data_IF_649309553055
#
_entry.id   IF_649309553055
#
_cell.length_a   1.000
_cell.length_b   1.000
_cell.length_c   1.000
_cell.angle_alpha   90.00
_cell.angle_beta   90.00
_cell.angle_gamma   90.00
#
_symmetry.space_group_name_H-M   'P 1'
#
loop_
_entity.id
_entity.type
_entity.pdbx_description
1 polymer ?
#
# COMPACT_ATOMS: atom_id res chain seq x y z
N UNK A 1 -44.46 -11.24 -0.46
CA UNK A 1 -42.60 -10.72 -0.28
C UNK A 1 -42.77 -10.82 1.39
N UNK A 2 -42.93 -11.53 1.96
CA UNK A 2 -42.75 -11.24 3.77
C UNK A 2 -41.50 -10.35 4.39
N UNK A 3 -40.86 -9.89 3.17
CA UNK A 3 -39.43 -10.35 3.74
C UNK A 3 -38.58 -9.03 4.35
N UNK A 4 -39.33 -7.90 4.07
CA UNK A 4 -38.51 -6.22 4.39
C UNK A 4 -38.95 -5.63 5.73
N UNK A 5 -39.24 -6.36 6.17
CA UNK A 5 -40.15 -5.89 7.52
C UNK A 5 -39.07 -5.46 8.95
N UNK A 6 -38.16 -6.65 8.91
CA UNK A 6 -37.11 -6.81 10.10
C UNK A 6 -35.91 -7.38 9.03
N UNK A 7 -34.60 -6.52 9.36
CA UNK A 7 -33.44 -6.81 9.00
C UNK A 7 -32.64 -7.34 10.93
N UNK A 8 -32.16 -8.23 10.97
CA UNK A 8 -31.54 -8.78 12.26
C UNK A 8 -30.27 -7.93 12.35
N UNK A 9 -29.90 -7.51 13.60
CA UNK A 9 -28.42 -6.44 14.01
C UNK A 9 -27.55 -7.75 13.63
N UNK A 10 -27.98 -8.74 14.30
CA UNK A 10 -26.89 -10.06 13.97
C UNK A 10 -25.96 -9.77 12.43
N UNK A 11 -27.20 -9.72 11.62
CA UNK A 11 -26.52 -10.15 9.86
C UNK A 11 -25.76 -8.69 9.57
N UNK A 12 -26.03 -7.74 10.03
CA UNK A 12 -25.78 -6.27 10.16
C UNK A 12 -24.39 -6.14 10.62
N UNK A 13 -24.26 -7.02 11.62
CA UNK A 13 -22.64 -6.82 12.35
C UNK A 13 -21.49 -7.65 11.20
N UNK A 14 -22.28 -8.96 10.63
CA UNK A 14 -21.33 -9.57 9.97
C UNK A 14 -20.28 -8.76 8.76
N UNK A 15 -21.66 -7.90 8.72
CA UNK A 15 -20.96 -7.04 7.26
C UNK A 15 -19.67 -5.92 7.74
N UNK A 16 -19.96 -5.45 8.95
CA UNK A 16 -19.10 -4.41 9.86
C UNK A 16 -18.08 -5.04 9.81
N UNK A 17 -18.18 -6.41 10.37
CA UNK A 17 -17.07 -7.29 10.75
C UNK A 17 -16.17 -7.51 9.15
N UNK A 18 -16.45 -7.87 8.19
CA UNK A 18 -15.52 -7.90 6.78
C UNK A 18 -15.02 -6.59 6.66
N UNK A 19 -15.64 -5.36 7.08
CA UNK A 19 -15.05 -4.30 6.42
C UNK A 19 -13.73 -3.63 7.61
N UNK A 20 -14.16 -3.50 8.64
CA UNK A 20 -13.26 -3.89 9.75
C UNK A 20 -12.16 -4.67 9.79
N UNK A 21 -11.93 -6.08 9.43
CA UNK A 21 -11.01 -7.12 9.04
C UNK A 21 -9.99 -6.82 7.56
N UNK A 22 -10.76 -6.26 6.72
CA UNK A 22 -10.29 -6.10 5.29
C UNK A 22 -9.24 -5.03 5.83
N UNK A 23 -9.86 -3.61 6.59
CA UNK A 23 -9.04 -2.18 6.96
C UNK A 23 -7.79 -2.35 7.68
N UNK A 24 -8.23 -3.20 8.63
CA UNK A 24 -7.03 -3.61 9.39
C UNK A 24 -6.13 -4.82 8.96
N UNK A 25 -6.19 -6.01 8.44
CA UNK A 25 -5.58 -6.63 7.49
C UNK A 25 -4.71 -5.84 6.56
N UNK A 26 -4.85 -5.08 5.97
CA UNK A 26 -4.02 -4.02 5.11
C UNK A 26 -3.39 -3.26 5.85
N UNK A 27 -3.42 -2.57 7.02
CA UNK A 27 -3.00 -1.98 8.19
C UNK A 27 -1.84 -2.81 8.96
N UNK A 28 -2.03 -3.88 8.85
CA UNK A 28 -0.98 -5.00 9.48
C UNK A 28 -0.05 -5.83 8.58
N UNK A 29 -0.47 -5.57 7.04
CA UNK A 29 0.71 -5.33 5.76
C UNK A 29 1.36 -4.25 6.00
N UNK A 30 1.03 -3.53 6.27
CA UNK A 30 1.45 -2.21 5.91
C UNK A 30 2.62 -1.76 6.62
N UNK A 31 2.73 -2.35 8.05
CA UNK A 31 3.04 -2.35 9.50
C UNK A 31 4.55 -3.44 9.06
N UNK A 32 4.00 -4.70 8.54
CA UNK A 32 5.44 -5.59 7.68
C UNK A 32 6.28 -5.28 6.81
N UNK A 33 5.90 -4.08 6.11
CA UNK A 33 6.12 -3.71 4.79
C UNK A 33 7.48 -2.27 5.20
N UNK A 34 7.05 -1.41 6.02
CA UNK A 34 7.72 -0.54 6.53
C UNK A 34 8.76 -0.22 7.42
N UNK A 35 8.78 -1.63 7.95
CA UNK A 35 9.99 -1.74 8.89
C UNK A 35 11.71 -1.87 8.28
N UNK A 36 11.95 -1.31 9.18
CA UNK A 36 13.37 -0.59 8.26
C UNK A 36 14.82 -1.63 8.30
N UNK A 37 14.65 -3.14 9.28
CA UNK A 37 15.46 -4.10 9.80
C UNK A 37 15.57 -5.24 9.12
N UNK A 38 16.56 -5.56 8.19
CA UNK A 38 16.18 -6.54 7.21
C UNK A 38 16.49 -7.72 8.05
N UNK A 39 16.89 -8.00 9.48
CA UNK A 39 17.08 -8.82 10.41
C UNK A 39 16.04 -9.89 10.87
N UNK A 40 14.65 -9.45 10.58
CA UNK A 40 13.40 -9.88 10.93
C UNK A 40 12.56 -10.34 9.10
N UNK A 41 13.15 -9.99 8.38
CA UNK A 41 12.49 -10.78 7.06
C UNK A 41 11.21 -12.33 7.01
N UNK A 42 12.16 -12.99 7.76
CA UNK A 42 11.84 -14.29 8.26
C UNK A 42 10.35 -14.64 8.80
N UNK A 43 10.54 -13.75 10.26
CA UNK A 43 9.10 -13.41 10.85
C UNK A 43 8.33 -12.39 10.33
N UNK A 44 8.54 -11.93 9.51
CA UNK A 44 7.32 -11.08 8.69
C UNK A 44 7.13 -12.12 7.69
N UNK A 45 7.65 -12.85 7.07
CA UNK A 45 6.97 -13.20 5.87
C UNK A 45 6.25 -14.40 6.45
N UNK A 46 6.32 -15.09 7.54
CA UNK A 46 5.92 -16.10 8.49
C UNK A 46 4.40 -15.46 8.92
N UNK A 47 4.66 -14.03 9.66
CA UNK A 47 3.44 -13.69 10.20
C UNK A 47 2.41 -13.21 9.02
N UNK A 48 2.82 -12.79 7.62
CA UNK A 48 1.97 -12.64 6.43
C UNK A 48 1.73 -14.30 5.99
N UNK A 49 2.19 -15.53 5.99
CA UNK A 49 1.61 -16.58 5.44
C UNK A 49 0.58 -16.89 6.20
N UNK A 50 0.88 -16.32 7.71
CA UNK A 50 -0.47 -17.71 9.12
C UNK A 50 -1.50 -16.09 8.45
N UNK A 51 -1.39 -14.98 8.07
CA UNK A 51 -2.27 -13.87 8.03
C UNK A 51 -2.74 -14.12 7.16
N UNK A 52 -2.54 -14.69 6.05
CA UNK A 52 -3.29 -15.20 4.34
C UNK A 52 -4.24 -16.19 4.71
N UNK A 53 -3.29 -17.45 5.67
CA UNK A 53 -4.15 -18.82 5.78
C UNK A 53 -5.54 -18.53 6.69
N UNK A 54 -5.28 -17.62 7.42
CA UNK A 54 -6.58 -16.92 8.38
C UNK A 54 -7.25 -15.99 7.73
N UNK A 55 -7.23 -15.32 6.76
CA UNK A 55 -7.82 -14.45 6.02
C UNK A 55 -8.60 -15.34 4.96
N UNK A 56 -8.08 -16.57 4.86
CA UNK A 56 -8.34 -17.21 3.18
C UNK A 56 -9.66 -18.19 4.27
N UNK A 57 -9.57 -18.77 5.44
CA UNK A 57 -10.85 -19.02 6.22
C UNK A 57 -11.30 -18.20 6.70
N UNK A 58 -11.35 -17.33 7.05
CA UNK A 58 -12.56 -16.18 7.29
C UNK A 58 -13.21 -16.23 5.85
N UNK A 59 -12.84 -15.88 4.81
CA UNK A 59 -13.69 -15.42 3.51
C UNK A 59 -14.20 -16.97 3.68
N UNK A 60 -13.61 -17.99 3.48
CA UNK A 60 -14.63 -19.27 2.76
C UNK A 60 -15.69 -19.49 4.18
N UNK A 61 -15.09 -18.94 5.55
CA UNK A 61 -16.48 -19.76 6.44
C UNK A 61 -17.82 -18.38 6.29
N UNK A 62 -17.06 -17.13 5.58
CA UNK A 62 -17.92 -15.60 5.25
C UNK A 62 -19.03 -16.33 4.09
N UNK A 63 -18.13 -16.25 3.33
CA UNK A 63 -19.09 -16.85 1.87
C UNK A 63 -20.20 -17.96 2.15
N UNK A 64 -19.63 -19.17 2.82
CA UNK A 64 -21.32 -20.45 3.17
C UNK A 64 -21.79 -19.43 4.05
N UNK A 65 -21.43 -18.65 5.19
CA UNK A 65 -22.70 -17.69 5.78
C UNK A 65 -23.57 -17.05 5.10
N UNK A 66 -22.96 -16.06 4.14
CA UNK A 66 -23.41 -14.99 2.96
C UNK A 66 -24.44 -16.29 2.39
N UNK A 67 -24.18 -17.39 2.00
CA UNK A 67 -25.24 -17.71 1.08
C UNK A 67 -26.60 -18.73 2.27
N UNK A 68 -26.12 -18.41 3.23
CA UNK A 68 -27.64 -19.04 3.99
C UNK A 68 -28.76 -17.92 4.13
N UNK A 69 -28.13 -16.47 3.25
CA UNK A 69 -29.01 -15.76 3.55
C UNK A 69 -30.12 -16.10 2.55
N UNK A 70 -31.83 -16.46 2.98
CA UNK A 70 -32.64 -17.13 2.27
C UNK A 70 -33.28 -15.75 2.24
N UNK A 71 -33.81 -15.04 0.54
CA UNK A 71 -35.02 -14.52 -0.02
C UNK A 71 -36.33 -14.77 0.44
N UNK A 72 -36.60 -16.23 1.15
CA UNK A 72 -37.89 -16.49 1.41
C UNK A 72 -38.10 -16.28 2.98
N UNK A 73 -37.24 -16.11 3.96
CA UNK A 73 -37.03 -15.97 5.26
C UNK A 73 -37.13 -14.35 6.21
N UNK A 74 -37.82 -13.85 6.45
CA UNK A 74 -37.89 -12.41 6.90
C UNK A 74 -36.16 -12.68 8.05
N UNK A 75 -36.39 -11.60 7.90
CA UNK A 75 -34.79 -11.48 8.95
C UNK A 75 -33.44 -11.89 8.37
N UNK A 76 -33.58 -12.26 6.85
CA UNK A 76 -32.02 -12.74 6.32
C UNK A 76 -32.54 -11.85 5.14
N UNK A 77 -32.73 -10.90 5.03
CA UNK A 77 -32.36 -10.40 3.88
C UNK A 77 -32.03 -9.01 3.84
N UNK A 78 -31.52 -7.86 2.63
CA UNK A 78 -31.19 -6.43 3.23
C UNK A 78 -31.70 -5.72 1.61
N UNK A 79 -32.16 -4.71 2.02
CA UNK A 79 -32.34 -4.06 0.80
C UNK A 79 -30.51 -3.32 -0.10
N UNK A 80 -30.19 -3.88 -1.04
CA UNK A 80 -28.58 -4.00 -1.64
C UNK A 80 -29.11 -2.39 -3.01
N UNK A 81 -29.84 -2.26 -3.04
CA UNK A 81 -30.49 -0.95 -4.33
C UNK A 81 -29.55 -0.02 -4.65
N UNK A 82 -29.01 0.19 -3.35
CA UNK A 82 -28.00 1.66 -3.80
C UNK A 82 -26.60 1.56 -3.77
N UNK A 83 -25.83 0.10 -3.33
CA UNK A 83 -24.76 -0.36 -3.53
C UNK A 83 -24.62 -1.61 -5.19
N UNK A 84 -25.56 -2.24 -5.35
CA UNK A 84 -25.63 -3.13 -6.58
C UNK A 84 -26.57 -2.18 -7.45
N UNK A 85 -26.23 -2.79 -8.85
CA UNK A 85 -27.08 -2.15 -10.06
C UNK A 85 -28.33 -3.06 -9.76
N UNK A 86 -29.64 -1.75 -9.85
CA UNK A 86 -30.96 -2.06 -9.67
C UNK A 86 -31.95 -2.99 -10.30
N UNK A 87 -32.39 -3.95 -9.51
CA UNK A 87 -32.70 -5.75 -10.07
C UNK A 87 -31.96 -6.67 -9.91
N UNK A 88 -30.96 -6.67 -9.08
CA UNK A 88 -30.09 -7.92 -9.14
C UNK A 88 -30.29 -8.56 -7.72
N UNK A 89 -30.58 -9.66 -7.57
CA UNK A 89 -30.91 -10.75 -6.39
C UNK A 89 -29.21 -10.11 -5.46
N UNK A 90 -29.51 -9.89 -4.07
CA UNK A 90 -27.98 -9.74 -3.70
C UNK A 90 -27.06 -10.52 -3.64
N UNK A 91 -27.36 -11.96 -3.77
CA UNK A 91 -26.74 -12.96 -3.37
C UNK A 91 -25.75 -13.21 -4.19
N UNK A 92 -25.89 -12.83 -5.64
CA UNK A 92 -25.11 -12.45 -6.76
C UNK A 92 -23.86 -11.48 -6.46
N UNK A 93 -24.46 -9.87 -6.21
CA UNK A 93 -23.66 -9.22 -5.67
C UNK A 93 -22.72 -9.40 -4.73
N UNK A 94 -23.15 -9.81 -4.01
CA UNK A 94 -22.41 -10.31 -2.92
C UNK A 94 -20.95 -11.17 -2.93
N UNK A 95 -21.65 -12.04 -3.74
CA UNK A 95 -20.36 -13.33 -4.30
C UNK A 95 -19.39 -12.43 -5.12
N UNK A 96 -19.69 -11.77 -5.91
CA UNK A 96 -18.97 -11.02 -6.66
C UNK A 96 -18.01 -9.81 -5.83
N UNK A 97 -18.82 -9.03 -4.91
CA UNK A 97 -17.98 -8.20 -4.31
C UNK A 97 -16.87 -8.76 -3.50
N UNK A 98 -17.61 -10.01 -2.60
CA UNK A 98 -16.70 -10.30 -1.73
C UNK A 98 -15.46 -11.25 -2.70
N UNK A 99 -15.79 -11.65 -3.56
CA UNK A 99 -14.53 -12.35 -4.74
C UNK A 99 -13.79 -10.63 -4.76
N UNK A 100 -14.14 -9.91 -5.47
CA UNK A 100 -13.23 -8.82 -5.38
C UNK A 100 -12.33 -7.89 -4.59
N UNK A 101 -13.22 -7.79 -3.58
CA UNK A 101 -12.34 -7.50 -2.35
C UNK A 101 -11.73 -8.37 -1.73
N UNK A 102 -11.58 -9.97 -2.12
CA UNK A 102 -10.44 -10.16 -1.67
C UNK A 102 -9.53 -10.94 -2.70
N UNK A 103 -9.88 -10.97 -3.90
CA UNK A 103 -8.70 -10.71 -4.97
C UNK A 103 -7.78 -9.56 -5.13
N UNK A 104 -8.35 -8.22 -4.74
CA UNK A 104 -7.90 -6.55 -3.97
C UNK A 104 -6.33 -7.31 -2.88
N UNK A 105 -7.44 -7.36 -1.85
CA UNK A 105 -6.58 -8.01 -0.83
C UNK A 105 -5.51 -8.80 -1.26
N UNK A 106 -6.01 -10.21 -1.66
CA UNK A 106 -4.49 -10.88 -1.95
C UNK A 106 -3.16 -9.92 -2.89
N UNK A 107 -3.97 -9.84 -3.40
CA UNK A 107 -2.86 -8.91 -4.61
C UNK A 107 -1.91 -7.65 -3.54
N UNK A 108 -2.77 -7.23 -2.68
CA UNK A 108 -2.02 -6.08 -2.04
C UNK A 108 -1.36 -6.68 -0.87
N UNK A 109 -1.27 -8.35 -0.86
CA UNK A 109 -0.19 -8.65 0.20
C UNK A 109 1.08 -9.52 -0.42
N UNK A 110 0.15 -9.98 -1.62
CA UNK A 110 1.24 -10.77 -2.36
C UNK A 110 2.29 -9.46 -2.88
N UNK A 111 1.96 -8.16 -3.26
CA UNK A 111 2.64 -7.28 -3.70
C UNK A 111 3.48 -6.45 -2.28
N UNK A 112 2.81 -6.79 -1.59
CA UNK A 112 3.73 -6.57 0.32
C UNK A 112 4.54 -7.06 -0.08
N UNK A 113 4.68 -8.78 -0.06
CA UNK A 113 5.57 -10.18 0.12
C UNK A 113 6.67 -9.92 -0.56
N UNK A 114 6.54 -9.79 -2.01
CA UNK A 114 7.33 -9.35 -2.88
C UNK A 114 8.59 -8.47 -2.79
N UNK A 115 7.85 -6.90 -2.26
CA UNK A 115 8.63 -5.89 -2.04
C UNK A 115 9.59 -6.08 -0.28
N UNK A 116 9.06 -7.10 0.75
CA UNK A 116 9.64 -7.81 1.78
C UNK A 116 10.30 -8.78 1.65
N UNK A 117 10.15 -9.47 0.46
CA UNK A 117 11.52 -10.53 0.32
C UNK A 117 12.75 -9.52 -0.55
N UNK A 118 12.44 -8.32 -1.13
CA UNK A 118 13.55 -7.94 -2.24
C UNK A 118 13.48 -8.39 -3.74
N UNK A 119 12.54 -9.06 -3.70
CA UNK A 119 11.97 -10.06 -5.06
C UNK A 119 11.49 -9.16 -6.36
N UNK A 120 10.98 -8.18 -5.54
CA UNK A 120 10.76 -7.00 -6.76
C UNK A 120 12.33 -6.45 -7.38
N UNK A 121 12.92 -6.15 -8.12
CA UNK A 121 13.88 -5.30 -8.02
C UNK A 121 13.32 -3.74 -8.10
N UNK A 122 13.02 -3.77 -6.67
CA UNK A 122 13.44 -1.87 -6.31
C UNK A 122 14.66 -1.61 -7.05
N UNK A 123 14.14 -0.88 -8.03
CA UNK A 123 15.26 0.35 -8.69
C UNK A 123 15.66 0.56 -7.33
N UNK A 124 16.95 -0.11 -6.75
CA UNK A 124 18.15 0.64 -5.92
C UNK A 124 18.73 1.93 -5.86
N UNK A 125 17.78 2.58 -4.74
CA UNK A 125 18.62 3.87 -5.05
C UNK A 125 20.45 3.34 -5.29
N UNK A 126 21.01 3.62 -6.25
CA UNK A 126 22.10 3.41 -6.57
C UNK A 126 23.12 2.11 -6.04
N UNK A 127 22.92 1.40 -7.00
CA UNK A 127 24.49 0.40 -7.36
C UNK A 127 24.48 0.96 -8.89
N UNK A 128 23.84 1.49 -9.41
CA UNK A 128 23.65 1.41 -10.98
C UNK A 128 24.50 3.00 -11.58
N UNK A 129 24.23 3.94 -10.93
CA UNK A 129 24.48 5.34 -10.52
C UNK A 129 25.80 5.10 -10.02
N UNK A 130 26.09 4.37 -9.38
CA UNK A 130 27.91 4.25 -8.31
C UNK A 130 28.25 3.45 -9.45
N UNK A 131 28.09 2.88 -10.43
CA UNK A 131 28.68 1.85 -11.77
C UNK A 131 28.82 2.43 -12.40
N UNK A 132 27.64 3.59 -12.81
CA UNK A 132 27.82 4.51 -13.66
C UNK A 132 28.84 5.64 -13.78
N UNK A 133 28.56 5.91 -12.36
CA UNK A 133 29.88 6.94 -12.05
C UNK A 133 30.75 6.89 -11.95
N UNK A 134 31.23 5.29 -11.42
CA UNK A 134 32.52 4.39 -11.11
C UNK A 134 33.10 4.33 -12.80
N UNK A 135 32.14 3.78 -14.06
CA UNK A 135 31.98 3.60 -15.17
C UNK A 135 32.48 4.55 -16.13
N UNK A 136 31.47 6.04 -15.53
CA UNK A 136 31.97 7.01 -15.96
C UNK A 136 33.06 7.69 -15.61
N UNK A 137 33.30 8.18 -14.65
CA UNK A 137 34.99 8.13 -14.37
C UNK A 137 35.99 7.43 -14.92
N UNK A 138 36.28 6.18 -14.94
CA UNK A 138 37.07 5.19 -16.01
C UNK A 138 36.61 6.08 -17.57
N UNK A 139 35.42 5.81 -18.23
CA UNK A 139 35.64 6.74 -19.06
C UNK A 139 35.82 8.02 -19.43
N UNK A 140 35.72 8.91 -18.42
CA UNK A 140 36.38 10.31 -18.81
C UNK A 140 37.74 10.31 -18.37
N UNK A 141 38.31 9.48 -17.42
CA UNK A 141 39.83 9.20 -17.86
C UNK A 141 40.33 9.06 -19.38
N UNK A 142 39.75 8.08 -19.66
CA UNK A 142 39.40 7.57 -21.00
C UNK A 142 39.33 8.42 -22.44
N UNK A 143 38.52 9.07 -22.33
CA UNK A 143 37.54 10.25 -23.03
C UNK A 143 38.84 11.61 -22.52
N UNK A 144 38.98 11.63 -21.75
CA UNK A 144 40.11 13.00 -21.29
C UNK A 144 41.78 12.61 -22.19
N UNK A 145 42.03 11.31 -22.43
CA UNK A 145 42.94 11.23 -22.53
C UNK A 145 43.10 10.74 -24.52
N UNK A 146 41.68 10.91 -25.07
CA UNK A 146 41.48 10.77 -26.24
C UNK A 146 41.04 11.77 -27.04
N UNK A 147 40.05 13.01 -26.19
CA UNK A 147 40.02 14.53 -26.67
C UNK A 147 41.78 15.09 -26.19
N UNK A 148 42.17 15.13 -25.63
CA UNK A 148 43.73 15.46 -25.61
C UNK A 148 44.29 15.01 -27.07
N UNK A 149 44.33 13.93 -26.98
CA UNK A 149 45.06 13.41 -28.17
C UNK A 149 44.40 14.12 -29.65
N UNK A 150 43.15 13.65 -29.69
CA UNK A 150 42.21 14.94 -30.88
C UNK A 150 42.11 16.61 -30.77
N UNK A 151 42.66 16.70 -29.86
CA UNK A 151 42.83 18.23 -29.37
C UNK A 151 43.95 18.34 -29.92
N UNK A 152 45.37 17.85 -29.94
CA UNK A 152 46.55 17.84 -30.16
C UNK A 152 47.06 17.61 -32.03
N UNK A 153 46.34 16.29 -31.78
CA UNK A 153 45.92 15.75 -33.95
C UNK A 153 45.21 17.45 -34.57
N UNK A 154 44.74 17.44 -33.68
CA UNK A 154 43.63 18.59 -35.04
C UNK A 154 44.28 19.99 -34.57
N UNK A 155 45.23 20.31 -33.91
CA UNK A 155 46.64 21.52 -33.85
C UNK A 155 47.45 21.53 -34.56
N UNK A 156 47.71 20.37 -34.93
CA UNK A 156 48.78 19.63 -35.53
C UNK A 156 48.53 19.82 -37.16
N UNK A 157 47.06 19.43 -37.71
CA UNK A 157 46.85 19.59 -38.87
C UNK A 157 45.63 21.10 -39.28
N UNK A 158 46.31 21.64 -38.22
CA UNK A 158 45.41 23.25 -37.94
C UNK A 158 43.46 23.44 -38.66
N UNK A 159 43.35 22.40 -37.99
CA UNK A 159 41.64 21.50 -38.21
C UNK A 159 41.09 22.61 -37.05
N UNK A 160 41.15 23.51 -36.42
CA UNK A 160 40.62 23.91 -35.65
C UNK A 160 39.62 25.10 -36.04
N UNK A 161 39.55 25.64 -37.32
CA UNK A 161 38.78 26.35 -37.92
C UNK A 161 37.27 25.45 -38.54
N UNK A 162 37.39 24.79 -38.57
CA UNK A 162 36.13 23.70 -39.05
C UNK A 162 35.00 22.89 -37.95
N UNK A 163 35.59 22.91 -36.59
CA UNK A 163 34.71 22.06 -35.97
C UNK A 163 34.38 23.48 -34.84
N UNK A 164 33.09 24.06 -34.33
CA UNK A 164 32.98 25.01 -33.98
C UNK A 164 32.12 23.94 -32.29
N UNK A 165 32.67 24.82 -31.25
CA UNK A 165 32.60 24.43 -29.96
C UNK A 165 31.00 23.36 -30.17
N UNK A 166 30.81 22.19 -29.95
CA UNK A 166 29.83 21.14 -29.60
C UNK A 166 28.93 21.72 -28.42
N UNK A 167 27.79 22.22 -28.36
CA UNK A 167 27.51 22.64 -27.11
C UNK A 167 26.92 21.55 -26.44
N UNK A 168 27.85 21.20 -25.19
CA UNK A 168 27.44 20.23 -23.77
C UNK A 168 25.52 20.42 -23.88
N UNK A 169 25.21 18.67 -24.77
CA UNK A 169 23.95 18.49 -24.60
C UNK A 169 23.65 17.74 -23.57
N UNK A 170 24.13 17.66 -22.34
CA UNK A 170 24.06 16.58 -20.95
C UNK A 170 23.25 17.48 -20.13
N UNK A 171 22.56 18.54 -20.08
CA UNK A 171 21.75 19.14 -19.02
C UNK A 171 20.52 19.06 -19.08
N UNK A 172 19.50 18.21 -20.11
CA UNK A 172 18.27 17.88 -20.15
C UNK A 172 17.93 16.99 -20.50
N UNK A 173 18.36 15.46 -20.14
CA UNK A 173 18.03 14.70 -19.73
C UNK A 173 17.88 13.85 -18.80
N UNK A 174 18.59 14.67 -17.64
CA UNK A 174 18.64 14.34 -16.05
C UNK A 174 17.10 14.36 -15.33
N UNK A 175 16.62 15.68 -15.80
CA UNK A 175 14.96 16.09 -15.59
C UNK A 175 14.09 14.89 -15.74
N UNK A 176 13.80 14.40 -16.98
CA UNK A 176 13.27 13.91 -17.42
C UNK A 176 13.27 12.10 -16.46
N UNK A 177 14.74 11.62 -15.96
CA UNK A 177 14.75 10.28 -15.20
C UNK A 177 13.96 10.41 -13.76
N UNK A 178 14.02 11.97 -12.97
CA UNK A 178 13.82 12.78 -11.96
C UNK A 178 11.92 12.29 -11.78
N UNK A 179 11.41 12.25 -13.01
CA UNK A 179 9.50 12.24 -13.00
C UNK A 179 9.35 10.85 -13.56
N UNK A 180 10.53 9.80 -13.31
CA UNK A 180 10.25 8.63 -13.53
C UNK A 180 10.44 7.49 -12.34
N UNK A 181 11.15 8.33 -11.25
CA UNK A 181 11.85 7.80 -10.31
C UNK A 181 10.32 7.02 -9.44
N UNK A 182 9.77 5.92 -9.89
CA UNK A 182 8.60 5.11 -9.36
C UNK A 182 8.67 5.39 -7.65
N UNK A 183 7.04 5.73 -7.34
CA UNK A 183 6.88 6.44 -5.98
C UNK A 183 7.35 4.94 -5.24
N UNK A 184 8.19 5.33 -4.43
CA UNK A 184 8.81 4.27 -3.48
C UNK A 184 7.86 3.19 -3.14
N UNK A 185 7.99 1.94 -3.39
CA UNK A 185 6.92 0.66 -3.41
C UNK A 185 6.40 0.87 -1.82
N UNK A 186 6.92 1.44 -0.29
CA UNK A 186 6.39 1.52 0.17
C UNK A 186 4.74 2.29 0.68
N UNK A 187 5.48 3.57 -0.39
CA UNK A 187 3.87 4.59 -0.75
C UNK A 187 2.95 3.78 -1.95
N UNK A 188 3.31 3.02 -2.26
CA UNK A 188 2.85 2.31 -3.69
C UNK A 188 1.81 1.39 -2.94
N UNK A 189 2.50 0.52 -1.86
CA UNK A 189 1.82 -0.58 -1.27
C UNK A 189 0.27 0.38 -0.17
N UNK A 190 1.14 1.06 0.51
CA UNK A 190 -0.03 2.41 1.23
C UNK A 190 -1.03 3.09 0.27
N UNK A 191 -1.06 3.77 -0.77
CA UNK A 191 -1.75 4.04 -1.81
C UNK A 191 -2.71 2.76 -1.80
N UNK A 192 -2.31 2.04 -2.36
CA UNK A 192 -3.22 0.88 -2.51
C UNK A 192 -3.89 0.26 -1.08
N UNK A 193 -3.89 0.13 -0.42
CA UNK A 193 -3.79 -0.29 1.24
C UNK A 193 -5.38 1.11 1.46
N UNK A 194 -4.61 2.11 1.07
CA UNK A 194 -5.85 3.12 1.58
C UNK A 194 -6.96 3.87 0.50
N UNK A 195 -6.87 3.26 -0.89
CA UNK A 195 -8.05 3.32 -1.56
C UNK A 195 -8.80 2.00 -1.46
N UNK A 196 -8.52 1.40 -0.81
CA UNK A 196 -9.81 0.21 -0.17
C UNK A 196 -10.97 1.08 0.92
N UNK A 197 -10.10 1.51 2.23
CA UNK A 197 -10.77 1.99 3.12
C UNK A 197 -12.21 3.07 2.67
N UNK A 198 -12.03 3.95 2.03
CA UNK A 198 -13.51 5.13 1.41
C UNK A 198 -14.48 3.55 0.86
N UNK A 199 -14.05 2.49 0.25
CA UNK A 199 -14.89 2.22 -0.59
C UNK A 199 -15.76 1.31 0.19
N UNK A 200 -14.67 0.63 1.34
CA UNK A 200 -15.56 -0.28 2.36
C UNK A 200 -15.96 0.57 3.50
N UNK A 201 -16.04 1.86 3.95
CA UNK A 201 -16.83 2.64 4.58
C UNK A 201 -17.96 3.27 3.82
N UNK A 202 -17.96 3.50 2.72
CA UNK A 202 -18.86 3.79 1.51
C UNK A 202 -20.50 2.84 1.73
N UNK A 203 -19.55 1.09 1.54
CA UNK A 203 -20.72 0.27 1.41
C UNK A 203 -21.05 0.33 2.84
N UNK A 204 -20.87 0.20 3.68
CA UNK A 204 -20.91 -0.11 4.73
C UNK A 204 -22.03 1.23 5.74
N UNK A 205 -21.74 2.36 5.06
CA UNK A 205 -22.74 3.29 5.75
C UNK A 205 -24.03 3.63 4.69
N UNK A 206 -23.57 3.61 3.32
CA UNK A 206 -24.91 3.19 2.26
C UNK A 206 -26.17 2.05 2.93
N UNK A 207 -25.36 0.98 3.13
CA UNK A 207 -26.20 -0.36 3.91
C UNK A 207 -26.58 0.23 5.14
N UNK A 208 -26.27 0.67 6.18
CA UNK A 208 -26.41 1.00 7.16
C UNK A 208 -27.92 2.08 6.81
N UNK A 209 -27.74 3.14 6.08
CA UNK A 209 -28.40 4.17 5.67
C UNK A 209 -29.91 3.47 4.96
N UNK A 210 -29.55 2.77 3.96
CA UNK A 210 -30.70 1.96 3.20
C UNK A 210 -31.63 1.03 4.13
N UNK A 211 -30.91 0.35 5.08
CA UNK A 211 -31.82 -0.56 5.95
C UNK A 211 -32.21 0.45 7.24
N UNK A 212 -32.06 1.31 7.70
CA UNK A 212 -32.23 1.63 9.25
C UNK A 212 -33.53 1.59 9.68
N UNK A 213 -34.45 2.00 8.82
CA UNK A 213 -35.89 1.93 9.13
C UNK A 213 -36.11 0.60 9.30
N UNK A 214 -35.56 -0.72 8.88
CA UNK A 214 -35.91 -1.79 9.27
C UNK A 214 -35.36 -2.89 10.08
N UNK A 215 -34.23 -1.97 10.49
CA UNK A 215 -33.68 -2.41 11.90
C UNK A 215 -34.13 -2.94 13.07
N UNK A 216 -33.93 -4.12 13.65
CA UNK A 216 -35.38 -4.80 14.88
C UNK A 216 -34.39 -5.81 15.38
N UNK A 217 -34.16 -5.49 16.60
CA UNK A 217 -33.82 -6.63 17.43
C UNK A 217 -32.96 -6.28 18.54
N UNK A 218 -31.63 -7.43 19.09
CA UNK A 218 -30.67 -6.82 20.09
C UNK A 218 -30.04 -5.56 19.95
N UNK A 219 -29.89 -4.80 21.38
CA UNK A 219 -28.93 -3.62 21.41
C UNK A 219 -27.48 -3.38 20.25
N UNK A 220 -27.39 -2.32 19.66
CA UNK A 220 -26.28 -2.02 19.06
C UNK A 220 -25.14 -2.10 20.31
N UNK A 221 -25.22 -2.41 20.86
CA UNK A 221 -24.23 -2.72 22.41
C UNK A 221 -23.87 -4.08 22.78
N UNK A 222 -23.82 -5.22 21.50
CA UNK A 222 -23.65 -6.49 21.88
C UNK A 222 -22.60 -6.12 20.26
N UNK A 223 -20.92 -6.44 21.69
CA UNK A 223 -19.60 -6.70 20.47
C UNK A 223 -20.00 -8.16 19.51
N UNK A 224 -20.16 -7.74 18.45
CA UNK A 224 -19.36 -9.18 17.93
C UNK A 224 -17.77 -9.13 18.02
N UNK A 225 -17.76 -10.55 17.66
CA UNK A 225 -16.17 -11.19 17.56
C UNK A 225 -15.49 -10.67 16.59
N UNK A 226 -15.80 -10.09 15.41
CA UNK A 226 -14.67 -9.41 14.88
C UNK A 226 -14.83 -7.91 15.03
N UNK A 227 -15.52 -7.38 15.71
CA UNK A 227 -15.45 -6.13 16.34
C UNK A 227 -14.38 -6.21 17.08
N UNK A 228 -14.58 -7.31 18.03
CA UNK A 228 -13.24 -7.16 18.97
C UNK A 228 -11.90 -7.24 18.90
N UNK A 229 -11.90 -8.19 17.84
CA UNK A 229 -10.58 -8.81 16.87
C UNK A 229 -10.23 -7.59 16.20
N UNK A 230 -10.25 -6.64 15.26
CA UNK A 230 -10.47 -5.67 14.81
C UNK A 230 -9.68 -4.72 15.89
N UNK A 231 -10.58 -4.09 17.49
CA UNK A 231 -10.08 -3.28 17.66
C UNK A 231 -8.95 -3.75 18.95
N UNK A 232 -8.38 -5.11 19.01
CA UNK A 232 -7.28 -5.51 19.21
C UNK A 232 -6.36 -5.54 18.19
N UNK A 233 -6.41 -5.37 16.95
CA UNK A 233 -5.64 -5.74 15.74
C UNK A 233 -5.27 -4.12 15.46
N UNK A 234 -6.05 -3.25 15.72
CA UNK A 234 -6.20 -1.66 15.42
C UNK A 234 -5.44 -1.24 16.37
N UNK A 235 -5.49 -1.56 17.73
CA UNK A 235 -4.45 -1.63 19.17
C UNK A 235 -3.05 -1.44 18.47
N UNK A 236 -2.55 -2.72 18.32
CA UNK A 236 -0.83 -3.69 18.17
C UNK A 236 -1.21 -2.43 16.83
N UNK A 237 -1.71 -2.24 15.90
CA UNK A 237 -1.55 -1.37 14.53
C UNK A 237 -0.76 0.20 15.25
N UNK A 238 -1.77 0.72 16.38
CA UNK A 238 -1.53 1.80 16.99
C UNK A 238 -0.06 2.24 17.34
N UNK A 239 -0.12 1.03 18.46
CA UNK A 239 0.94 1.00 19.25
C UNK A 239 2.50 0.77 18.48
N UNK A 240 2.71 0.23 17.09
CA UNK A 240 3.52 0.21 16.52
C UNK A 240 3.78 1.56 15.82
N UNK A 241 2.59 1.75 15.61
CA UNK A 241 2.69 3.81 14.78
C UNK A 241 3.28 4.57 15.42
N UNK A 242 2.86 4.42 16.43
CA UNK A 242 3.25 5.40 17.80
C UNK A 242 4.89 5.15 18.02
N UNK A 243 5.35 3.58 18.16
CA UNK A 243 6.35 3.19 18.27
C UNK A 243 7.56 4.06 17.47
N UNK A 244 7.21 3.70 16.18
CA UNK A 244 7.90 4.51 14.97
C UNK A 244 7.85 5.48 14.79
N UNK A 245 6.87 6.40 15.10
CA UNK A 245 7.03 7.45 15.46
C UNK A 245 8.01 8.06 16.81
N UNK A 246 8.10 7.58 17.72
CA UNK A 246 9.05 8.08 18.47
C UNK A 246 10.54 7.62 18.07
N UNK A 247 10.50 6.77 17.65
CA UNK A 247 11.91 6.49 17.07
C UNK A 247 12.56 7.31 15.97
N UNK A 248 11.53 8.12 15.35
CA UNK A 248 12.36 8.41 14.32
C UNK A 248 12.80 10.12 14.61
N UNK A 249 12.03 10.48 16.20
CA UNK A 249 11.70 11.90 16.40
C UNK A 249 12.77 11.47 17.72
N UNK A 250 13.35 10.60 17.83
CA UNK A 250 14.55 10.47 18.75
C UNK A 250 15.91 10.14 17.98
N UNK A 251 16.01 9.25 16.85
CA UNK A 251 16.75 9.72 15.92
C UNK A 251 17.27 10.88 15.49
N UNK A 252 15.96 11.70 15.20
CA UNK A 252 16.32 12.88 14.46
C UNK A 252 17.12 14.47 15.72
N UNK A 253 16.64 13.94 16.64
CA UNK A 253 17.43 14.64 18.25
C UNK A 253 18.29 14.47 18.08
N UNK A 254 19.13 12.96 17.94
CA UNK A 254 20.40 12.47 18.37
C UNK A 254 21.10 12.90 16.98
N UNK A 255 20.54 12.94 15.85
CA UNK A 255 21.68 13.82 14.54
C UNK A 255 21.54 15.29 14.90
N UNK A 256 20.61 15.94 15.55
CA UNK A 256 21.24 16.77 15.82
C UNK A 256 22.27 17.83 16.62
N UNK A 257 22.46 16.44 17.80
CA UNK A 257 23.40 16.61 18.29
C UNK A 257 24.92 16.38 17.67
N UNK A 258 25.07 15.64 17.36
CA UNK A 258 25.76 14.79 16.29
C UNK A 258 26.76 16.04 15.62
N UNK A 259 25.62 16.82 14.57
CA UNK A 259 25.90 17.77 13.65
C UNK A 259 25.46 18.91 14.00
N UNK A 260 25.68 19.64 14.99
CA UNK A 260 24.79 21.44 15.13
C UNK A 260 25.08 21.58 13.80
N UNK A 261 24.17 22.80 13.38
CA UNK A 261 24.02 23.55 12.00
C UNK A 261 25.51 24.51 12.14
N UNK A 262 26.68 23.98 11.54
CA UNK A 262 27.71 25.31 11.18
C UNK A 262 27.35 26.62 11.42
N UNK A 263 28.04 26.94 12.18
CA UNK A 263 27.55 29.09 13.00
C UNK A 263 27.62 29.62 11.61
N UNK A 264 26.61 30.16 10.85
CA UNK A 264 26.67 31.04 10.15
C UNK A 264 27.55 32.31 10.75
N UNK A 265 28.75 32.10 10.14
CA UNK A 265 29.69 33.46 10.73
C UNK A 265 29.00 34.69 10.22
N UNK A 266 28.21 35.44 10.80
CA UNK A 266 27.41 36.62 10.47
C UNK A 266 28.96 37.27 10.46
N UNK A 267 29.00 37.88 9.13
CA UNK A 267 29.56 38.96 8.35
C UNK A 267 28.92 40.19 8.75
#
# INVERSE_FOLDING_TARGET
MAQYRSLSLYHYHVIYDIVNLTGISVCAGLINVIGTKTAHNRDRLFLVIIFICLYLAFVVIFGIRLQMWDDNLPGRCYYANRVLSLGYYHSLGDRVYLALTCAYFFLSLIFCGLVALGTMPLIHEYPVLEFLTAQQQENQSMLGHISAAVSEAARLLRLNRLFPKIPRLSRRRDKWLEVWSMPNPKLITLSLAMVQYPLHIYAVFTLRQTNENLLNGDSENYWGFGQVVALVLLASSVLQGFRAILGYYRAKKEKWFITPPARRNSA
#
